data_IF_581411831533
#
_entry.id   IF_581411831533
#
_cell.length_a   1.000
_cell.length_b   1.000
_cell.length_c   1.000
_cell.angle_alpha   90.00
_cell.angle_beta   90.00
_cell.angle_gamma   90.00
#
_symmetry.space_group_name_H-M   'P 1'
#
loop_
_entity.id
_entity.type
_entity.pdbx_description
1 polymer ?
#
# COMPACT_ATOMS: atom_id res chain seq x y z
N UNK A 1 21.10 -5.42 10.54
CA UNK A 1 20.38 -4.68 10.17
C UNK A 1 20.78 -4.77 8.09
N UNK A 2 21.85 -4.64 7.60
CA UNK A 2 21.45 -5.03 6.32
C UNK A 2 20.67 -5.87 5.90
N UNK A 3 20.45 -7.60 6.47
CA UNK A 3 19.46 -8.65 6.77
C UNK A 3 17.98 -7.95 6.96
N UNK A 4 18.08 -7.16 7.79
CA UNK A 4 16.46 -6.65 7.89
C UNK A 4 16.26 -5.57 6.87
N UNK A 5 16.91 -4.64 6.58
CA UNK A 5 16.55 -4.01 5.22
C UNK A 5 16.11 -4.50 4.35
N UNK A 6 16.96 -5.56 3.79
CA UNK A 6 16.81 -7.15 2.98
C UNK A 6 15.66 -6.89 2.88
N UNK A 7 14.77 -7.75 3.96
CA UNK A 7 13.70 -8.49 4.47
C UNK A 7 12.36 -7.27 4.57
N UNK A 8 12.36 -5.86 5.16
CA UNK A 8 11.71 -4.83 4.99
C UNK A 8 11.53 -4.62 3.58
N UNK A 9 12.65 -4.55 2.66
CA UNK A 9 12.37 -4.28 1.48
C UNK A 9 11.80 -5.25 0.22
N UNK A 10 11.53 -6.51 0.91
CA UNK A 10 10.73 -7.66 -0.08
C UNK A 10 9.69 -8.00 0.18
N UNK A 11 9.57 -8.14 2.09
CA UNK A 11 8.00 -7.05 1.99
C UNK A 11 7.25 -6.17 0.90
N UNK A 12 8.00 -4.93 1.36
CA UNK A 12 7.72 -3.80 0.14
C UNK A 12 7.19 -4.60 -1.09
N UNK A 13 8.08 -5.02 -1.46
CA UNK A 13 7.76 -5.67 -2.63
C UNK A 13 6.36 -6.32 -3.46
N UNK A 14 6.24 -7.22 -2.52
CA UNK A 14 5.05 -8.21 -2.48
C UNK A 14 4.00 -7.37 -2.37
N UNK A 15 4.01 -6.46 -1.02
CA UNK A 15 3.00 -5.23 -1.24
C UNK A 15 2.49 -4.44 -2.87
N UNK A 16 3.87 -4.43 -3.27
CA UNK A 16 3.88 -3.83 -4.66
C UNK A 16 2.91 -4.59 -5.91
N UNK A 17 3.91 -5.96 -5.52
CA UNK A 17 2.87 -6.72 -6.48
C UNK A 17 1.71 -6.74 -6.63
N UNK A 18 1.09 -7.02 -5.01
CA UNK A 18 -0.12 -7.08 -4.98
C UNK A 18 -1.21 -6.14 -5.16
N UNK A 19 -0.39 -4.66 -4.98
CA UNK A 19 -1.33 -3.43 -5.40
C UNK A 19 -1.29 -3.45 -7.15
N UNK A 20 -0.23 -4.08 -7.64
CA UNK A 20 -0.25 -3.61 -9.34
C UNK A 20 -1.67 -4.96 -9.53
N UNK A 21 -1.51 -6.17 -8.79
CA UNK A 21 -2.93 -7.24 -9.49
C UNK A 21 -4.20 -6.24 -8.86
N UNK A 22 -4.28 -5.71 -8.05
CA UNK A 22 -5.43 -5.34 -7.05
C UNK A 22 -5.92 -3.94 -8.25
N UNK A 23 -4.78 -3.12 -8.57
CA UNK A 23 -5.34 -2.36 -9.71
C UNK A 23 -6.09 -2.84 -10.70
N UNK A 24 -4.99 -3.93 -11.54
CA UNK A 24 -5.30 -4.46 -12.47
C UNK A 24 -6.78 -4.76 -12.47
N UNK A 25 -7.40 -5.87 -11.31
CA UNK A 25 -8.81 -6.74 -10.81
C UNK A 25 -9.67 -5.06 -10.76
N UNK A 26 -9.21 -4.17 -10.22
CA UNK A 26 -10.40 -2.83 -10.04
C UNK A 26 -10.60 -2.71 -12.07
N UNK A 27 -9.96 -2.26 -12.63
CA UNK A 27 -9.82 -1.53 -13.84
C UNK A 27 -10.52 -2.83 -14.94
N UNK A 28 -10.29 -4.17 -14.58
CA UNK A 28 -10.84 -5.30 -15.57
C UNK A 28 -12.09 -5.91 -15.20
N UNK A 29 -12.45 -5.87 -13.80
CA UNK A 29 -13.59 -6.40 -13.33
C UNK A 29 -14.51 -5.58 -12.49
N UNK A 30 -13.98 -4.98 -11.57
CA UNK A 30 -14.71 -4.18 -10.68
C UNK A 30 -15.33 -2.80 -11.14
N UNK A 31 -14.63 -2.30 -11.38
CA UNK A 31 -15.36 -1.22 -12.37
C UNK A 31 -16.35 -1.43 -13.39
N UNK A 32 -16.12 -2.35 -14.62
CA UNK A 32 -17.17 -2.60 -15.57
C UNK A 32 -18.54 -3.43 -14.31
N UNK A 33 -18.16 -3.64 -13.55
CA UNK A 33 -19.36 -4.58 -13.13
C UNK A 33 -20.01 -3.63 -12.33
N UNK A 34 -19.65 -2.94 -11.57
CA UNK A 34 -19.77 -2.32 -9.83
C UNK A 34 -20.19 -0.80 -10.22
N UNK A 35 -19.46 -0.30 -11.32
CA UNK A 35 -19.55 1.02 -11.71
C UNK A 35 -17.98 2.10 -10.99
N UNK A 36 -17.39 2.97 -11.61
CA UNK A 36 -16.53 3.66 -10.86
C UNK A 36 -16.09 3.78 -9.50
N UNK A 37 -17.45 4.40 -9.02
CA UNK A 37 -17.32 4.75 -7.50
C UNK A 37 -17.34 3.48 -6.54
N UNK A 38 -17.85 2.79 -6.49
CA UNK A 38 -18.11 1.33 -5.82
C UNK A 38 -16.25 1.13 -6.17
N UNK A 39 -16.36 0.69 -7.36
CA UNK A 39 -15.07 -0.43 -8.04
C UNK A 39 -13.94 0.42 -7.15
N UNK A 40 -13.80 1.64 -7.30
CA UNK A 40 -12.65 2.09 -6.60
C UNK A 40 -12.70 2.05 -4.97
N UNK A 41 -13.55 2.45 -4.14
CA UNK A 41 -13.91 2.48 -2.54
C UNK A 41 -13.59 0.57 -2.40
N UNK A 42 -14.47 -0.14 -2.85
CA UNK A 42 -14.02 -1.98 -2.44
C UNK A 42 -12.52 -2.14 -3.07
N UNK A 43 -11.90 -1.82 -4.12
CA UNK A 43 -10.21 -1.86 -4.53
C UNK A 43 -9.72 -1.63 -3.43
N UNK A 44 -9.46 -0.02 -2.83
CA UNK A 44 -8.75 0.13 -1.92
C UNK A 44 -8.91 -0.46 -0.83
N UNK A 45 -10.42 -1.20 -0.23
CA UNK A 45 -10.39 -1.86 0.81
C UNK A 45 -10.06 -3.32 0.80
N UNK A 46 -9.80 -3.64 -0.40
CA UNK A 46 -9.62 -5.28 -0.34
C UNK A 46 -7.69 -4.94 0.04
N UNK A 47 -7.04 -3.65 -1.31
CA UNK A 47 -5.35 -3.34 -0.66
C UNK A 47 -5.46 -3.31 0.28
N UNK A 48 -6.12 -2.30 1.15
CA UNK A 48 -5.78 -2.09 2.85
C UNK A 48 -5.74 -3.43 3.66
N UNK A 49 -6.89 -4.27 3.49
CA UNK A 49 -6.70 -5.81 3.96
C UNK A 49 -5.78 -6.47 3.49
N UNK A 50 -5.32 -6.97 2.44
CA UNK A 50 -4.16 -7.77 1.56
C UNK A 50 -2.71 -6.71 2.57
N UNK A 51 -3.08 -5.49 2.49
CA UNK A 51 -1.55 -4.77 2.90
C UNK A 51 -1.35 -5.62 4.92
N UNK A 52 -2.36 -5.26 5.43
CA UNK A 52 -2.35 -5.65 6.67
C UNK A 52 -1.91 -7.04 7.17
N UNK A 53 -3.00 -8.19 5.77
CA UNK A 53 -2.51 -9.18 6.45
C UNK A 53 -1.02 -9.71 6.05
N UNK A 54 -0.64 -9.36 4.81
CA UNK A 54 0.91 -9.31 4.54
C UNK A 54 1.97 -8.58 5.98
N UNK A 55 1.56 -7.79 6.41
CA UNK A 55 2.44 -7.38 6.98
C UNK A 55 1.90 -7.96 8.37
N UNK A 56 0.89 -8.73 8.56
CA UNK A 56 1.07 -9.40 10.03
C UNK A 56 1.58 -10.59 9.77
N UNK A 57 1.36 -11.48 8.65
CA UNK A 57 2.14 -12.78 8.46
C UNK A 57 3.43 -12.26 8.32
N UNK A 58 4.26 -11.20 7.57
CA UNK A 58 5.65 -11.45 7.58
C UNK A 58 6.65 -10.92 8.94
N UNK A 59 5.99 -10.23 9.64
CA UNK A 59 6.19 -9.22 10.73
C UNK A 59 7.04 -10.22 11.74
N UNK A 60 7.25 -11.47 12.05
CA UNK A 60 7.80 -12.26 12.90
C UNK A 60 9.21 -12.48 12.11
N UNK A 61 9.05 -12.59 11.03
CA UNK A 61 9.99 -13.24 10.22
C UNK A 61 10.79 -11.63 9.84
N UNK A 62 10.42 -10.62 9.95
CA UNK A 62 11.08 -9.29 10.30
C UNK A 62 12.25 -9.02 11.34
N UNK A 63 11.63 -9.89 12.82
CA UNK A 63 12.15 -9.92 13.92
C UNK A 63 12.25 -8.56 14.62
N UNK A 64 11.22 -7.89 14.35
CA UNK A 64 11.27 -6.36 14.96
C UNK A 64 10.50 -6.21 15.89
N UNK A 65 11.02 -6.17 17.22
CA UNK A 65 9.80 -5.76 18.38
C UNK A 65 9.60 -4.32 18.95
N UNK A 66 10.63 -3.57 18.22
CA UNK A 66 10.67 -2.01 18.86
C UNK A 66 9.57 -1.14 17.99
N UNK A 67 8.93 -0.76 18.85
CA UNK A 67 7.67 0.41 18.21
C UNK A 67 8.28 1.34 17.22
N UNK A 68 9.09 1.98 17.63
CA UNK A 68 9.96 3.13 16.83
C UNK A 68 10.73 2.33 15.34
N UNK A 69 11.21 0.71 15.52
CA UNK A 69 11.54 0.74 14.51
C UNK A 69 10.29 0.08 13.60
N UNK A 70 9.33 -0.12 14.27
CA UNK A 70 7.89 -0.73 12.98
C UNK A 70 7.81 0.79 12.54
N UNK A 71 7.56 2.03 13.29
CA UNK A 71 7.32 3.31 12.84
C UNK A 71 8.37 3.77 11.50
N UNK A 72 9.88 3.32 11.79
CA UNK A 72 10.40 3.36 10.44
C UNK A 72 10.21 2.88 9.56
N UNK A 73 9.69 1.15 9.88
CA UNK A 73 9.21 0.25 8.55
C UNK A 73 8.34 0.82 7.83
N UNK A 74 7.22 1.39 8.11
CA UNK A 74 6.09 1.86 8.02
C UNK A 74 6.08 3.09 6.72
N UNK A 75 6.84 4.18 7.66
CA UNK A 75 7.16 5.17 6.73
C UNK A 75 8.03 4.38 5.78
N UNK A 76 8.71 3.98 5.35
CA UNK A 76 9.66 3.60 4.50
C UNK A 76 9.00 3.01 3.61
N UNK A 77 7.85 1.99 3.74
CA UNK A 77 7.17 1.61 2.61
C UNK A 77 6.40 2.87 2.38
N UNK A 78 5.44 3.43 3.15
CA UNK A 78 5.11 4.83 2.74
C UNK A 78 5.84 5.74 1.49
N UNK A 79 6.96 5.93 2.17
CA UNK A 79 7.95 6.65 1.05
C UNK A 79 8.19 6.21 -0.43
N UNK A 80 8.45 4.52 -0.05
CA UNK A 80 8.78 3.77 -1.18
C UNK A 80 7.57 3.34 -2.37
N UNK A 81 6.30 3.56 -2.01
CA UNK A 81 5.30 3.61 -2.47
C UNK A 81 4.95 4.82 -3.43
N UNK A 82 5.20 6.10 -2.60
CA UNK A 82 5.17 7.41 -3.17
C UNK A 82 5.84 7.30 -4.88
N UNK A 83 7.33 7.10 -4.44
CA UNK A 83 8.52 7.42 -5.10
C UNK A 83 8.13 6.44 -5.80
N UNK A 84 7.29 5.04 -6.01
CA UNK A 84 6.73 4.25 -7.11
C UNK A 84 6.00 4.68 -7.87
N UNK A 85 5.16 5.22 -6.81
CA UNK A 85 3.90 6.03 -7.86
C UNK A 85 3.89 7.41 -8.73
N UNK A 86 4.93 8.44 -8.17
CA UNK A 86 5.02 9.25 -8.58
C UNK A 86 6.21 9.11 -10.22
N UNK A 87 7.27 8.13 -9.81
CA UNK A 87 8.28 7.81 -10.70
C UNK A 87 7.25 6.73 -12.02
N UNK A 88 6.52 5.90 -11.59
CA UNK A 88 5.33 5.57 -12.54
C UNK A 88 4.39 6.51 -13.17
N UNK A 89 4.29 7.18 -12.51
CA UNK A 89 3.42 8.27 -13.15
C UNK A 89 4.06 9.24 -14.01
N UNK A 90 4.60 9.88 -14.21
CA UNK A 90 5.93 10.31 -14.71
C UNK A 90 6.19 9.38 -15.95
N UNK A 91 6.45 8.42 -15.51
CA UNK A 91 7.03 7.54 -16.64
C UNK A 91 5.81 6.96 -17.89
N UNK A 92 4.54 7.12 -17.18
CA UNK A 92 3.43 7.23 -18.39
C UNK A 92 3.01 8.40 -18.52
N UNK A 93 3.79 9.58 -18.99
CA UNK A 93 3.72 10.65 -19.07
C UNK A 93 2.07 11.41 -18.32
N UNK A 94 1.99 10.93 -17.40
CA UNK A 94 1.21 11.61 -16.51
C UNK A 94 1.36 13.25 -15.96
N UNK A 95 0.73 13.88 -16.08
CA UNK A 95 1.30 15.42 -15.38
C UNK A 95 1.08 14.79 -13.65
N UNK A 96 1.60 16.02 -12.84
CA UNK A 96 1.13 15.90 -11.57
C UNK A 96 0.18 16.24 -11.57
N UNK A 97 -0.84 16.91 -11.81
CA UNK A 97 -2.29 17.24 -11.01
C UNK A 97 -2.94 15.75 -11.17
N UNK A 98 -2.54 15.19 -12.73
CA UNK A 98 -3.44 13.74 -12.63
C UNK A 98 -3.21 12.72 -11.82
N UNK A 99 -1.43 12.77 -10.98
CA UNK A 99 -1.07 12.16 -10.07
C UNK A 99 -1.86 12.26 -8.68
N UNK A 100 -1.90 13.66 -8.47
CA UNK A 100 -2.30 14.13 -6.96
C UNK A 100 -3.95 14.44 -7.15
N UNK A 101 -4.88 13.93 -8.22
CA UNK A 101 -6.24 13.25 -8.53
C UNK A 101 -6.43 12.15 -7.86
N UNK A 102 -5.72 11.02 -7.39
CA UNK A 102 -5.31 10.27 -6.69
C UNK A 102 -5.69 10.45 -5.06
N UNK A 103 -5.68 11.70 -4.72
CA UNK A 103 -5.66 12.08 -3.17
C UNK A 103 -6.78 12.99 -2.99
N UNK A 104 -7.60 13.58 -3.83
CA UNK A 104 -8.55 13.97 -3.83
C UNK A 104 -9.99 13.31 -3.56
N UNK A 105 -10.22 12.17 -2.99
CA UNK A 105 -10.93 10.89 -2.64
C UNK A 105 -11.97 11.14 -3.74
N UNK A 106 -11.95 11.92 -4.75
CA UNK A 106 -12.68 11.96 -6.25
C UNK A 106 -13.32 10.52 -6.42
N UNK A 107 -14.66 10.42 -7.21
CA UNK A 107 -15.47 9.27 -7.00
C UNK A 107 -14.98 8.05 -6.83
N UNK A 108 -15.05 8.11 -4.93
CA UNK A 108 -15.13 6.60 -3.99
C UNK A 108 -13.48 6.82 -4.33
N UNK A 109 -12.20 7.52 -4.58
CA UNK A 109 -10.77 6.92 -4.53
C UNK A 109 -10.81 7.10 -3.34
N UNK A 110 -10.24 5.99 -2.59
CA UNK A 110 -9.77 6.25 -0.94
C UNK A 110 -8.16 5.77 -1.12
N UNK A 111 -7.54 5.89 -2.19
CA UNK A 111 -5.81 5.73 -1.82
C UNK A 111 -5.24 6.52 -1.08
N UNK A 112 -5.61 8.09 -0.25
CA UNK A 112 -4.80 8.29 0.68
C UNK A 112 -5.08 7.41 2.09
N UNK A 113 -5.86 6.70 1.92
CA UNK A 113 -6.29 5.56 3.09
C UNK A 113 -5.75 4.53 3.03
N UNK A 114 -5.44 3.72 1.81
CA UNK A 114 -4.65 3.13 1.64
C UNK A 114 -3.12 3.14 1.70
N UNK A 115 -2.89 4.65 1.74
CA UNK A 115 -1.23 4.82 2.04
C UNK A 115 -1.28 5.31 3.05
N UNK A 116 -2.07 5.70 4.47
CA UNK A 116 -2.04 5.65 5.41
C UNK A 116 -1.92 4.26 6.30
N UNK A 117 -2.69 2.96 5.84
CA UNK A 117 -2.96 1.87 6.25
C UNK A 117 -1.42 0.89 5.88
N UNK A 118 -0.58 1.84 5.00
CA UNK A 118 0.76 0.85 4.32
C UNK A 118 1.72 1.69 5.79
N UNK A 119 1.70 2.76 6.16
CA UNK A 119 2.06 3.51 6.81
C UNK A 119 2.19 2.62 8.52
N UNK A 120 1.07 2.71 9.01
CA UNK A 120 0.75 2.20 9.98
C UNK A 120 0.40 -0.18 10.08
N UNK A 121 0.59 -0.44 9.20
CA UNK A 121 0.43 -1.91 9.66
C UNK A 121 1.31 -2.11 10.02
N UNK A 122 2.91 -1.88 9.73
CA UNK A 122 3.51 -2.67 10.74
C UNK A 122 3.59 -2.19 12.76
N UNK A 123 2.94 -0.85 12.76
CA UNK A 123 2.03 -0.71 14.05
C UNK A 123 1.05 -1.52 14.47
N UNK A 124 0.22 -1.66 13.58
CA UNK A 124 -1.08 -2.32 14.04
C UNK A 124 -0.47 -3.93 14.08
N UNK A 125 0.06 -4.76 13.67
CA UNK A 125 0.64 -5.66 13.47
C UNK A 125 1.46 -6.35 14.43
N UNK A 126 2.24 -5.15 14.57
CA UNK A 126 2.87 -5.01 16.12
C UNK A 126 1.52 -5.26 17.79
N UNK A 127 1.57 -4.62 17.66
CA UNK A 127 -0.36 -4.45 18.74
C UNK A 127 -0.82 -5.51 18.37
N UNK A 128 -1.57 -6.23 17.58
CA UNK A 128 -2.35 -7.41 17.38
C UNK A 128 -1.48 -9.03 17.89
N UNK A 129 0.16 -8.69 17.83
CA UNK A 129 0.86 -9.92 18.41
C UNK A 129 0.84 -9.82 20.16
N UNK A 130 1.14 -8.99 20.42
CA UNK A 130 1.64 -8.46 22.46
C UNK A 130 2.55 -7.88 22.33
#
# INVERSE_FOLDING_TARGET
>A
MFLTLAKVFTVWIIILVMAIMNGTFRESVLIPKIGIRSGFFISGLILSVLILIVTYLTLPWLNIHRNSELIVVGCGWLFLTLMFEFSFGLFRGLSFQKIFEAYTFKDGNIWPVVLLVTALAPLMAGWMRG
#
